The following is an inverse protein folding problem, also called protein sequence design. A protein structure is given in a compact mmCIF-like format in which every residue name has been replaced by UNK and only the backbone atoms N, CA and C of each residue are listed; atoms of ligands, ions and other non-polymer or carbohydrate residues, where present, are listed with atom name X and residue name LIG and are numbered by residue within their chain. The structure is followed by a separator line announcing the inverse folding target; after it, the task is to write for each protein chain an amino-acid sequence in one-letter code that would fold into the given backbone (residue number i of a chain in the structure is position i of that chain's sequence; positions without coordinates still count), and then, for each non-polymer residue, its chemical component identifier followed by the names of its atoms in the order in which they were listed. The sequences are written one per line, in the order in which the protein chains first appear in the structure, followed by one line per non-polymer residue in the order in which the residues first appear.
data_IF_327632427850
#
_entry.id   IF_327632427850
#
_cell.length_a   1.000
_cell.length_b   1.000
_cell.length_c   1.000
_cell.angle_alpha   90.00
_cell.angle_beta   90.00
_cell.angle_gamma   90.00
#
_symmetry.space_group_name_H-M   'P 1'
#
loop_
_entity.id
_entity.type
_entity.pdbx_description
1 polymer ?
#
# COMPACT_ATOMS: atom_id res chain seq x y z
N UNK A 1 37.80 -34.55 -31.92
CA UNK A 1 39.29 -35.60 -31.39
C UNK A 1 40.14 -34.66 -30.28
N UNK A 2 40.42 -35.64 -28.78
CA UNK A 2 40.24 -36.99 -29.19
C UNK A 2 39.42 -37.73 -28.21
N UNK A 3 39.50 -38.11 -26.83
CA UNK A 3 38.01 -39.43 -26.04
C UNK A 3 37.06 -38.43 -25.57
N UNK A 4 35.98 -38.91 -25.26
CA UNK A 4 35.66 -40.34 -24.61
C UNK A 4 35.76 -40.70 -23.11
N UNK A 5 34.56 -41.24 -22.84
CA UNK A 5 34.09 -42.54 -21.70
C UNK A 5 32.68 -41.67 -21.04
N UNK A 6 32.16 -42.62 -21.36
CA UNK A 6 31.56 -44.33 -20.95
C UNK A 6 31.35 -44.45 -19.78
N UNK A 7 29.69 -44.15 -19.14
CA UNK A 7 29.30 -45.16 -18.39
C UNK A 7 27.63 -44.58 -18.20
N UNK A 8 26.50 -45.21 -18.75
CA UNK A 8 25.85 -45.84 -19.31
C UNK A 8 25.57 -47.24 -18.33
N UNK A 9 24.31 -47.43 -18.85
CA UNK A 9 23.32 -48.81 -17.92
C UNK A 9 22.32 -47.86 -16.93
N UNK A 10 21.42 -48.22 -16.88
CA UNK A 10 20.51 -49.18 -17.33
C UNK A 10 18.89 -48.43 -16.80
N UNK A 11 17.73 -48.98 -17.12
CA UNK A 11 17.71 -49.99 -18.29
C UNK A 11 15.66 -49.34 -19.21
N UNK A 12 16.34 -49.31 -20.61
CA UNK A 12 14.57 -49.39 -21.20
C UNK A 12 13.39 -50.58 -20.27
N UNK A 13 12.43 -49.72 -20.08
CA UNK A 13 11.50 -50.42 -21.58
C UNK A 13 9.82 -49.46 -21.21
N UNK A 14 8.86 -48.70 -21.52
CA UNK A 14 8.15 -48.91 -23.21
C UNK A 14 7.07 -47.97 -22.92
N UNK A 15 6.81 -47.20 -24.52
CA UNK A 15 6.26 -46.78 -24.99
C UNK A 15 4.87 -46.21 -24.15
N UNK A 16 4.51 -44.90 -24.84
CA UNK A 16 3.54 -44.55 -25.96
C UNK A 16 2.94 -43.17 -26.50
N UNK A 17 3.42 -42.76 -27.70
CA UNK A 17 2.85 -41.37 -28.24
C UNK A 17 2.21 -40.35 -27.67
N UNK A 18 3.12 -39.16 -28.53
CA UNK A 18 2.22 -38.20 -28.89
C UNK A 18 1.12 -37.49 -27.70
N UNK A 19 1.18 -36.40 -27.34
CA UNK A 19 0.82 -35.42 -27.73
C UNK A 19 1.51 -33.79 -28.10
N UNK A 20 1.17 -32.97 -28.72
CA UNK A 20 1.98 -31.69 -28.73
C UNK A 20 1.21 -30.46 -27.88
N UNK A 21 1.63 -29.92 -27.18
CA UNK A 21 1.38 -28.48 -26.39
C UNK A 21 2.35 -27.44 -26.39
N UNK A 22 2.83 -26.88 -27.36
CA UNK A 22 3.62 -25.85 -26.92
C UNK A 22 2.64 -24.99 -25.77
N UNK A 23 3.38 -24.51 -24.60
CA UNK A 23 2.99 -23.86 -23.56
C UNK A 23 4.42 -23.00 -23.65
N UNK A 24 4.42 -21.67 -23.86
CA UNK A 24 5.55 -21.15 -23.60
C UNK A 24 5.86 -20.38 -22.22
N UNK A 25 6.20 -20.89 -21.52
CA UNK A 25 6.75 -20.41 -20.03
C UNK A 25 6.64 -18.76 -20.48
N UNK A 26 5.63 -18.19 -20.45
CA UNK A 26 5.24 -16.79 -19.29
C UNK A 26 5.81 -16.68 -18.33
N UNK A 27 6.96 -16.20 -18.37
CA UNK A 27 7.80 -15.52 -17.13
C UNK A 27 7.46 -14.95 -15.82
N UNK A 28 6.46 -15.15 -15.11
CA UNK A 28 5.98 -14.29 -14.36
C UNK A 28 6.73 -14.02 -13.13
N UNK A 29 6.80 -12.42 -13.55
CA UNK A 29 7.46 -11.26 -13.04
C UNK A 29 6.89 -11.42 -11.65
N UNK A 30 7.54 -12.11 -11.17
CA UNK A 30 7.08 -12.07 -9.36
C UNK A 30 6.85 -10.30 -8.39
N UNK A 31 6.05 -9.54 -9.08
CA UNK A 31 5.98 -8.31 -8.72
C UNK A 31 5.97 -8.68 -7.06
N UNK A 32 7.32 -7.86 -6.31
CA UNK A 32 7.68 -8.13 -4.98
C UNK A 32 7.09 -6.70 -4.48
N UNK A 33 5.61 -7.15 -3.87
CA UNK A 33 4.61 -5.97 -3.39
C UNK A 33 5.24 -5.97 -1.93
N UNK A 34 6.15 -4.81 -1.71
CA UNK A 34 6.34 -4.15 -0.43
C UNK A 34 5.83 -4.64 0.81
N UNK A 35 6.25 -4.98 2.43
CA UNK A 35 5.65 -5.36 3.14
C UNK A 35 5.03 -4.64 3.71
N UNK A 36 3.38 -4.74 3.92
CA UNK A 36 2.61 -3.98 4.87
C UNK A 36 2.50 -3.94 6.04
N UNK A 37 2.03 -2.80 6.23
CA UNK A 37 2.18 -2.21 7.84
C UNK A 37 1.46 -1.46 8.41
N UNK A 38 1.07 -1.19 9.22
CA UNK A 38 0.08 0.05 9.79
C UNK A 38 0.16 1.61 9.34
N UNK A 39 1.45 1.55 8.99
CA UNK A 39 1.42 3.02 8.33
C UNK A 39 1.29 3.15 6.81
N UNK A 40 1.37 2.08 5.90
CA UNK A 40 0.64 1.86 5.11
C UNK A 40 -1.11 2.03 4.67
N UNK A 41 -1.38 1.98 5.96
CA UNK A 41 -3.60 2.35 5.94
C UNK A 41 -3.59 3.89 6.24
N UNK A 42 -2.95 4.09 7.55
CA UNK A 42 -3.18 5.49 8.03
C UNK A 42 -2.14 6.77 6.77
N UNK A 43 -1.49 6.72 6.30
CA UNK A 43 -0.61 7.59 5.99
C UNK A 43 -1.37 8.27 4.41
N UNK A 44 -2.20 7.17 3.67
CA UNK A 44 -2.77 7.73 2.31
C UNK A 44 -4.30 8.83 2.99
N UNK A 45 -4.62 8.14 3.90
CA UNK A 45 -5.78 9.34 4.18
C UNK A 45 -5.27 10.33 5.10
N UNK A 46 -3.79 10.33 5.80
CA UNK A 46 -3.36 11.54 5.86
C UNK A 46 -3.18 12.26 4.87
N UNK A 47 -2.41 11.88 4.30
CA UNK A 47 -1.71 12.91 3.15
C UNK A 47 -2.72 13.34 2.43
N UNK A 48 -4.26 12.43 1.86
CA UNK A 48 -5.78 13.05 1.56
C UNK A 48 -5.65 13.85 2.19
N UNK A 49 -6.00 14.04 3.60
CA UNK A 49 -6.38 15.14 4.75
C UNK A 49 -5.73 16.15 4.08
N UNK A 50 -4.10 16.22 4.16
CA UNK A 50 -3.22 17.68 3.52
C UNK A 50 -3.65 17.92 2.72
N UNK A 51 -4.06 17.24 1.56
CA UNK A 51 -4.12 17.97 -0.27
C UNK A 51 -5.31 18.98 0.29
N UNK A 52 -6.86 17.99 1.09
CA UNK A 52 -7.85 18.75 1.30
C UNK A 52 -7.99 19.99 2.30
N UNK A 53 -7.07 20.10 2.72
CA UNK A 53 -6.21 21.21 3.44
C UNK A 53 -5.95 22.20 3.07
N UNK A 54 -5.49 21.82 1.76
CA UNK A 54 -4.41 22.96 0.64
C UNK A 54 -3.14 22.46 1.16
N UNK A 55 -1.77 21.80 2.05
CA UNK A 55 -1.17 21.94 2.66
C UNK A 55 -0.57 21.08 2.02
N UNK A 56 -0.37 20.12 1.35
CA UNK A 56 0.12 19.29 -0.27
C UNK A 56 -0.55 19.22 -1.35
N UNK A 57 -0.01 18.79 -2.72
CA UNK A 57 -0.55 19.45 -3.92
C UNK A 57 -1.33 18.09 -4.19
N UNK A 58 -1.99 18.44 -4.89
CA UNK A 58 -2.62 17.19 -5.46
C UNK A 58 -2.25 16.50 -6.78
N UNK A 59 -1.51 15.21 -6.60
CA UNK A 59 -0.60 15.14 -8.01
C UNK A 59 -1.57 14.14 -8.73
N UNK A 60 -2.56 14.60 -8.76
CA UNK A 60 -3.59 14.38 -10.05
C UNK A 60 -4.43 15.63 -10.46
N UNK A 61 -4.24 16.60 -9.62
CA UNK A 61 -5.12 17.92 -9.91
C UNK A 61 -4.41 18.75 -9.84
N UNK A 62 -3.67 20.18 -10.99
CA UNK A 62 -3.48 20.85 -10.87
C UNK A 62 -4.24 22.11 -10.00
N UNK A 63 -5.78 21.90 -9.54
CA UNK A 63 -6.31 22.20 -8.92
C UNK A 63 -6.39 22.54 -7.19
N UNK A 64 -6.06 23.68 -6.40
CA UNK A 64 -6.00 23.42 -5.12
C UNK A 64 -7.73 23.25 -4.72
N UNK A 65 -8.38 21.94 -4.74
CA UNK A 65 -9.67 21.34 -4.20
C UNK A 65 -9.54 21.22 -2.49
N UNK A 66 -8.97 22.58 -1.84
CA UNK A 66 -9.70 22.41 -0.29
C UNK A 66 -11.11 22.02 -0.09
N UNK A 67 -11.42 21.36 1.07
CA UNK A 67 -12.63 20.87 1.02
C UNK A 67 -12.12 20.42 2.73
N UNK A 68 -12.82 21.34 3.94
CA UNK A 68 -13.01 21.24 4.89
C UNK A 68 -13.92 19.91 5.26
N UNK A 69 -14.80 20.05 5.01
CA UNK A 69 -15.97 18.51 4.99
C UNK A 69 -15.42 16.97 5.19
N UNK A 70 -14.62 17.47 4.19
CA UNK A 70 -13.83 16.11 3.59
C UNK A 70 -12.55 16.23 4.75
N UNK A 71 -12.00 16.94 4.72
CA UNK A 71 -10.94 16.88 5.72
C UNK A 71 -11.50 16.31 7.37
N UNK A 72 -12.95 16.75 7.53
CA UNK A 72 -13.70 16.23 9.09
C UNK A 72 -13.53 15.06 8.68
N UNK A 73 -14.39 14.45 7.80
CA UNK A 73 -14.83 13.13 7.36
C UNK A 73 -13.25 12.00 7.56
N UNK A 74 -11.81 12.79 6.98
CA UNK A 74 -11.06 11.71 7.44
C UNK A 74 -10.89 11.99 8.95
N UNK A 75 -10.58 12.82 9.58
CA UNK A 75 -10.09 13.06 11.06
C UNK A 75 -10.89 12.34 11.67
N UNK A 76 -12.76 11.82 11.33
CA UNK A 76 -13.80 11.34 12.39
C UNK A 76 -13.25 10.01 11.68
N UNK A 77 -13.27 9.21 10.21
CA UNK A 77 -12.71 8.08 10.00
C UNK A 77 -11.26 7.50 10.88
N UNK A 78 -9.94 8.49 11.26
CA UNK A 78 -9.01 7.88 11.71
C UNK A 78 -9.39 7.70 13.37
N UNK A 79 -10.27 8.86 13.91
CA UNK A 79 -10.62 8.61 15.30
C UNK A 79 -11.68 7.83 15.52
N UNK A 80 -12.36 7.21 14.59
CA UNK A 80 -13.02 5.43 14.04
C UNK A 80 -12.31 4.49 14.42
N UNK A 81 -11.00 4.35 13.53
CA UNK A 81 -10.02 3.57 13.23
C UNK A 81 -9.00 3.39 15.10
N UNK A 82 -8.69 4.53 15.27
CA UNK A 82 -8.20 4.36 16.97
C UNK A 82 -8.73 3.65 17.83
N UNK A 83 -10.61 4.03 17.57
CA UNK A 83 -11.18 3.29 18.84
C UNK A 83 -11.63 1.94 18.45
N UNK A 84 -11.11 1.66 17.14
CA UNK A 84 -11.63 0.15 16.67
C UNK A 84 -10.45 -0.93 16.87
N UNK A 85 -9.27 -0.34 16.64
CA UNK A 85 -7.72 -0.48 16.99
C UNK A 85 -7.32 -0.64 18.60
N UNK A 86 -7.77 0.05 19.14
CA UNK A 86 -7.71 0.25 21.05
C UNK A 86 -7.28 -1.11 21.12
N UNK A 87 -6.06 -1.55 22.20
CA UNK A 87 -5.19 -2.68 23.00
C UNK A 87 -5.07 -3.59 21.41
N UNK A 88 -5.17 -3.20 20.20
CA UNK A 88 -4.47 -3.85 19.84
C UNK A 88 -3.23 -3.16 18.37
N UNK A 89 -2.71 -2.26 18.43
CA UNK A 89 -1.55 -1.41 18.31
C UNK A 89 -0.27 -1.99 19.04
N UNK A 90 0.91 -1.65 18.22
CA UNK A 90 2.27 -1.56 18.65
C UNK A 90 2.09 0.02 19.22
N UNK A 91 3.29 -0.05 20.29
CA UNK A 91 3.40 1.47 20.67
C UNK A 91 3.50 2.39 19.59
N UNK A 92 4.27 2.17 18.77
CA UNK A 92 5.32 2.90 17.58
C UNK A 92 3.74 3.29 16.32
N UNK A 93 2.22 2.63 16.21
CA UNK A 93 1.50 2.74 15.60
C UNK A 93 0.39 3.40 16.55
N UNK A 94 0.62 3.53 17.86
CA UNK A 94 -0.67 4.09 18.58
C UNK A 94 -0.37 5.46 18.09
N UNK A 95 1.07 5.69 18.67
CA UNK A 95 1.70 7.09 18.56
C UNK A 95 1.66 7.94 17.41
N UNK A 96 1.94 7.11 16.47
CA UNK A 96 1.60 7.48 14.65
C UNK A 96 0.02 8.13 14.55
N UNK A 97 -0.80 6.98 14.67
CA UNK A 97 -1.95 7.55 14.61
C UNK A 97 -2.54 8.69 15.41
N UNK A 98 -2.06 8.46 17.08
CA UNK A 98 -2.07 9.74 17.56
C UNK A 98 -1.67 11.08 17.32
N UNK A 99 -0.37 10.99 16.55
CA UNK A 99 0.50 12.11 15.92
C UNK A 99 -0.57 12.87 14.59
N UNK A 100 -0.79 11.91 14.13
CA UNK A 100 -1.72 12.34 12.41
C UNK A 100 -3.05 12.68 12.65
N UNK A 101 -3.81 11.85 13.72
CA UNK A 101 -4.76 13.30 14.19
C UNK A 101 -5.28 14.68 14.99
N UNK A 102 -4.50 14.18 15.86
CA UNK A 102 -3.67 15.62 16.39
C UNK A 102 -3.14 16.76 15.41
N UNK A 103 -2.32 16.40 14.41
CA UNK A 103 -1.82 17.23 13.63
C UNK A 103 -2.65 17.75 12.62
N UNK A 104 -3.85 16.67 11.92
CA UNK A 104 -4.86 17.07 11.30
C UNK A 104 -6.08 18.02 12.34
N UNK A 105 -6.06 17.93 13.15
CA UNK A 105 -7.56 18.84 14.01
C UNK A 105 -6.79 19.86 14.34
N UNK A 106 -5.48 20.12 14.60
CA UNK A 106 -5.18 21.68 14.73
C UNK A 106 -5.23 22.41 13.14
N UNK A 107 -4.47 21.73 12.15
CA UNK A 107 -4.25 22.32 10.67
C UNK A 107 -5.90 22.36 10.15
N UNK A 108 -6.68 21.93 10.89
CA UNK A 108 -8.38 21.83 10.49
C UNK A 108 -8.71 22.96 11.15
N UNK A 109 -8.74 22.88 12.80
CA UNK A 109 -8.86 24.20 13.38
C UNK A 109 -8.47 25.76 13.19
N UNK A 110 -7.18 25.80 12.76
CA UNK A 110 -6.49 26.78 12.08
C UNK A 110 -7.24 27.15 10.67
N UNK A 111 -7.32 26.47 9.51
CA UNK A 111 -8.06 26.51 8.48
C UNK A 111 -9.65 27.20 8.73
N UNK A 112 -10.20 26.48 9.95
CA UNK A 112 -11.72 26.36 9.85
C UNK A 112 -11.62 27.84 10.12
N UNK A 113 -10.59 28.96 10.96
CA UNK A 113 -10.83 29.92 11.60
C UNK A 113 -10.45 31.15 10.55
N UNK A 114 -9.44 30.51 9.95
CA UNK A 114 -9.37 31.62 8.40
C UNK A 114 -10.65 31.63 7.68
N UNK A 115 -11.55 30.72 7.35
CA UNK A 115 -12.37 30.64 6.67
C UNK A 115 -13.97 31.29 7.22
N UNK A 116 -13.85 31.36 8.35
CA UNK A 116 -15.36 31.97 8.89
C UNK A 116 -14.72 33.72 9.68
N UNK A 117 -13.62 34.11 8.64
CA UNK A 117 -13.27 35.68 9.61
C UNK A 117 -13.18 36.44 8.00
#
# INVERSE_FOLDING_TARGET
MPEKKDNKKKKVEKKTEKKKTEEKSTEETKEILPPLDFSSIILPFYTQALIKLGLAEDPISDTKSENLELVKRLIDLLNLLNKRTEGNLEPEEEKLLAACIHQLKMAYMEKAKIINL
#
